data_IF_895139269419
#
_entry.id   IF_895139269419
#
_cell.length_a   1.000
_cell.length_b   1.000
_cell.length_c   1.000
_cell.angle_alpha   90.00
_cell.angle_beta   90.00
_cell.angle_gamma   90.00
#
_symmetry.space_group_name_H-M   'P 1'
#
loop_
_entity.id
_entity.type
_entity.pdbx_description
1 polymer ?
#
# COMPACT_ATOMS: atom_id res chain seq x y z
N UNK A 1 4.31 21.69 -2.94
CA UNK A 1 4.69 19.84 -2.82
C UNK A 1 3.34 19.36 -2.29
N UNK A 2 3.25 18.12 -3.68
CA UNK A 2 1.78 17.85 -3.54
C UNK A 2 1.76 16.33 -2.86
N UNK A 3 0.71 15.84 -2.38
CA UNK A 3 0.80 14.05 -2.39
C UNK A 3 0.43 13.72 -3.57
N UNK A 4 0.85 12.40 -4.37
CA UNK A 4 0.33 12.13 -5.63
C UNK A 4 0.95 10.78 -5.29
N UNK A 5 0.01 9.84 -6.09
CA UNK A 5 0.11 8.72 -6.45
C UNK A 5 -0.67 7.92 -7.61
N UNK A 6 0.46 7.08 -8.62
CA UNK A 6 0.00 6.18 -9.15
C UNK A 6 -0.04 4.44 -9.13
N UNK A 7 -0.52 3.84 -9.59
CA UNK A 7 -0.79 2.48 -9.63
C UNK A 7 -1.71 1.52 -10.87
N UNK A 8 -1.41 0.71 -10.46
CA UNK A 8 -2.48 -0.24 -11.29
C UNK A 8 -3.28 -1.15 -9.98
N UNK A 9 -4.68 -1.65 -10.30
CA UNK A 9 -5.23 -2.74 -9.26
C UNK A 9 -5.83 -3.72 -10.55
N UNK A 10 -6.75 -4.48 -9.31
CA UNK A 10 -7.35 -5.39 -9.65
C UNK A 10 -8.97 -4.84 -10.54
N UNK A 11 -9.03 -3.55 -10.37
CA UNK A 11 -10.45 -3.03 -11.64
C UNK A 11 -9.98 -2.20 -12.70
N UNK A 12 -8.61 -2.01 -12.72
CA UNK A 12 -8.40 -1.54 -13.80
C UNK A 12 -7.10 -2.04 -14.74
N UNK A 13 -6.57 -3.22 -14.20
CA UNK A 13 -5.93 -4.36 -14.89
C UNK A 13 -5.92 -5.52 -14.79
N UNK A 14 -5.80 -6.73 -15.74
CA UNK A 14 -5.88 -8.08 -15.16
C UNK A 14 -4.59 -8.61 -14.63
N UNK A 15 -4.59 -10.06 -14.16
CA UNK A 15 -3.31 -10.33 -13.34
C UNK A 15 -2.02 -10.36 -14.42
N UNK A 16 -2.51 -10.42 -15.50
CA UNK A 16 -1.06 -10.54 -16.39
C UNK A 16 -0.28 -9.24 -16.83
N UNK A 17 -1.16 -8.36 -16.67
CA UNK A 17 -0.77 -6.65 -16.51
C UNK A 17 -0.27 -6.40 -15.47
N UNK A 18 -0.87 -7.14 -14.07
CA UNK A 18 -0.11 -6.55 -12.52
C UNK A 18 1.11 -7.37 -12.39
N UNK A 19 1.17 -8.82 -13.10
CA UNK A 19 2.47 -9.49 -13.04
C UNK A 19 3.84 -8.39 -13.32
N UNK A 20 3.63 -8.09 -14.60
CA UNK A 20 4.47 -7.28 -14.93
C UNK A 20 4.84 -5.92 -14.10
N UNK A 21 4.43 -5.49 -13.47
CA UNK A 21 4.64 -4.20 -12.49
C UNK A 21 4.15 -4.50 -11.03
N UNK A 22 5.77 -5.13 -10.54
CA UNK A 22 5.94 -4.98 -9.18
C UNK A 22 6.71 -3.98 -8.57
N UNK A 23 6.92 -3.54 -7.39
CA UNK A 23 7.72 -3.24 -6.54
C UNK A 23 7.72 -4.27 -5.14
N UNK A 24 9.25 -4.07 -4.81
CA UNK A 24 9.70 -5.18 -3.69
C UNK A 24 10.81 -3.89 -3.30
N UNK A 25 11.48 -4.48 -2.18
CA UNK A 25 12.15 -4.11 -1.39
C UNK A 25 13.36 -3.15 -2.38
N UNK A 26 13.93 -4.48 -3.33
CA UNK A 26 15.29 -4.23 -3.77
C UNK A 26 15.08 -3.16 -4.84
N UNK A 27 13.92 -3.28 -5.80
CA UNK A 27 13.94 -2.23 -6.70
C UNK A 27 13.36 -0.84 -6.16
N UNK A 28 13.29 -0.82 -5.12
CA UNK A 28 12.61 0.97 -4.55
C UNK A 28 14.03 1.15 -4.14
N UNK A 29 14.90 0.51 -3.36
CA UNK A 29 16.14 1.03 -2.96
C UNK A 29 16.66 1.50 -4.59
N UNK A 30 17.10 1.10 -5.53
CA UNK A 30 17.34 1.39 -6.78
C UNK A 30 16.70 2.57 -7.31
N UNK A 31 14.72 2.71 -7.54
CA UNK A 31 14.74 3.83 -7.84
C UNK A 31 14.91 4.81 -6.89
N UNK A 32 15.12 4.81 -5.93
CA UNK A 32 15.35 5.88 -5.23
C UNK A 32 16.73 7.03 -5.22
N UNK A 33 17.61 6.13 -5.41
CA UNK A 33 18.47 6.45 -5.86
C UNK A 33 19.00 7.31 -7.33
N UNK A 34 18.36 6.68 -8.32
CA UNK A 34 17.90 7.31 -9.71
C UNK A 34 16.98 8.51 -9.64
N UNK A 35 16.02 8.23 -9.00
CA UNK A 35 14.69 9.63 -8.64
C UNK A 35 15.39 10.43 -8.44
N UNK A 36 16.04 10.62 -7.28
CA UNK A 36 16.41 11.34 -6.44
C UNK A 36 17.76 12.14 -7.28
N UNK A 37 18.71 11.64 -8.18
CA UNK A 37 19.05 12.28 -8.41
C UNK A 37 18.81 13.03 -10.27
N UNK A 38 17.85 12.58 -10.84
CA UNK A 38 17.03 12.83 -11.67
C UNK A 38 16.36 13.99 -11.95
N UNK A 39 15.40 14.09 -10.55
CA UNK A 39 14.23 15.32 -9.76
C UNK A 39 14.73 15.82 -8.68
N UNK A 40 15.89 15.68 -8.36
CA UNK A 40 16.40 16.98 -7.11
C UNK A 40 15.07 16.84 -6.06
N UNK A 41 15.36 18.46 -5.87
CA UNK A 41 14.15 19.11 -5.07
C UNK A 41 12.55 19.18 -5.84
N UNK A 42 12.40 18.53 -6.99
CA UNK A 42 11.02 18.11 -7.30
C UNK A 42 10.34 17.30 -6.94
N UNK A 43 11.23 16.60 -6.35
CA UNK A 43 10.80 14.64 -5.85
C UNK A 43 11.00 14.43 -4.14
N UNK A 44 10.13 15.08 -3.50
CA UNK A 44 10.45 14.69 -1.91
C UNK A 44 10.70 13.92 -1.67
N UNK A 45 10.05 12.79 -1.61
CA UNK A 45 10.25 11.49 -1.91
C UNK A 45 8.89 10.15 -2.25
N UNK A 46 9.19 8.81 -2.18
CA UNK A 46 8.23 7.97 -2.36
C UNK A 46 8.42 6.58 -1.81
N UNK A 47 6.94 5.61 -1.87
CA UNK A 47 7.24 4.29 -1.16
C UNK A 47 6.05 3.77 -1.99
N UNK A 48 6.44 2.52 -2.02
CA UNK A 48 5.53 1.70 -3.33
C UNK A 48 5.01 0.09 -2.24
N UNK A 49 4.05 0.12 -2.46
CA UNK A 49 3.41 -1.01 -1.80
C UNK A 49 3.00 -1.65 -3.33
N UNK A 50 3.25 -3.49 -3.29
CA UNK A 50 2.99 -4.42 -4.23
C UNK A 50 2.05 -5.59 -3.14
N UNK A 51 0.80 -5.87 -4.19
CA UNK A 51 0.15 -6.94 -3.77
C UNK A 51 -0.35 -7.44 -4.42
N UNK A 52 -1.38 -9.01 -4.58
CA UNK A 52 -1.93 -9.89 -5.07
C UNK A 52 -3.09 -9.03 -6.20
N UNK A 53 -3.25 -8.04 -5.29
CA UNK A 53 -4.59 -7.00 -6.26
C UNK A 53 -4.33 -6.11 -6.74
N UNK A 54 -3.02 -5.10 -6.30
CA UNK A 54 -2.46 -3.81 -6.61
C UNK A 54 -0.75 -3.81 -6.76
N UNK A 55 0.06 -2.64 -7.44
CA UNK A 55 0.88 -2.11 -7.37
C UNK A 55 0.89 -0.74 -7.45
N UNK A 56 0.83 -0.29 -6.62
CA UNK A 56 0.98 1.42 -6.18
C UNK A 56 2.05 2.29 -5.71
N UNK A 57 2.55 3.38 -6.21
CA UNK A 57 3.29 4.25 -6.10
C UNK A 57 2.58 5.83 -5.72
N UNK A 58 2.84 5.78 -4.15
CA UNK A 58 2.57 7.08 -3.00
C UNK A 58 4.05 7.85 -2.92
N UNK A 59 3.77 9.60 -3.68
CA UNK A 59 5.01 10.35 -3.71
C UNK A 59 4.57 11.48 -3.53
N UNK A 60 5.07 12.70 -2.38
CA UNK A 60 5.51 13.77 -2.40
C UNK A 60 5.99 14.72 -3.59
N UNK A 61 6.15 15.31 -4.16
CA UNK A 61 6.77 16.57 -4.93
C UNK A 61 5.81 17.50 -5.92
N UNK A 62 6.75 17.94 -7.01
CA UNK A 62 6.20 19.77 -7.77
C UNK A 62 4.88 18.99 -8.16
N UNK A 63 4.01 19.96 -8.45
CA UNK A 63 2.48 19.49 -9.15
C UNK A 63 2.98 18.67 -10.18
N UNK A 64 2.00 17.71 -10.53
CA UNK A 64 2.13 16.76 -11.85
C UNK A 64 3.80 15.94 -12.04
N UNK A 65 4.21 15.93 -11.16
CA UNK A 65 5.82 15.10 -11.12
C UNK A 65 5.51 13.63 -11.43
N UNK A 66 4.12 13.28 -10.71
CA UNK A 66 4.01 11.78 -10.49
C UNK A 66 3.55 11.05 -12.34
N UNK A 67 3.94 11.80 -13.32
CA UNK A 67 3.44 11.82 -14.36
C UNK A 67 4.89 11.32 -15.44
N UNK A 68 5.73 12.04 -14.66
CA UNK A 68 7.16 12.08 -15.35
C UNK A 68 8.05 10.68 -14.59
N UNK A 69 7.66 10.84 -13.08
CA UNK A 69 8.34 9.51 -11.71
C UNK A 69 7.66 8.10 -12.71
N UNK A 70 6.56 8.26 -13.05
CA UNK A 70 6.04 6.72 -13.55
C UNK A 70 6.10 6.50 -14.97
N UNK A 71 7.11 7.63 -15.89
CA UNK A 71 7.78 6.85 -17.12
C UNK A 71 9.07 6.51 -16.55
N UNK A 72 9.79 7.10 -15.88
CA UNK A 72 10.94 6.40 -15.44
C UNK A 72 11.02 5.14 -14.97
N UNK A 73 10.29 5.17 -13.70
CA UNK A 73 9.83 3.74 -13.00
C UNK A 73 9.42 2.79 -14.04
N UNK A 74 8.84 3.06 -15.09
CA UNK A 74 8.05 1.44 -16.07
C UNK A 74 9.64 1.50 -16.77
N UNK A 75 10.52 2.69 -17.11
CA UNK A 75 11.91 2.24 -18.04
C UNK A 75 12.30 1.61 -16.75
N UNK A 76 13.32 1.92 -15.75
CA UNK A 76 14.00 1.39 -14.90
C UNK A 76 13.56 -0.11 -14.92
N UNK A 77 12.15 -0.36 -14.19
CA UNK A 77 11.59 -1.55 -14.14
C UNK A 77 11.57 -2.70 -15.30
N UNK A 78 12.00 -1.73 -16.44
CA UNK A 78 11.69 -2.42 -18.02
C UNK A 78 10.00 -3.36 -18.06
N UNK A 79 9.38 -2.54 -17.87
CA UNK A 79 7.87 -2.65 -17.88
C UNK A 79 7.06 -2.38 -19.03
N UNK A 80 6.91 -3.30 -19.64
CA UNK A 80 6.73 -3.57 -21.28
C UNK A 80 4.96 -4.08 -21.24
N UNK A 81 4.61 -3.84 -22.21
CA UNK A 81 3.06 -4.46 -22.50
C UNK A 81 2.29 -4.56 -21.52
N UNK A 82 1.99 -3.17 -20.98
CA UNK A 82 0.82 -2.95 -20.21
C UNK A 82 0.09 -1.56 -20.70
N UNK A 83 -1.72 -1.54 -20.70
CA UNK A 83 -2.22 -0.29 -21.32
C UNK A 83 -1.80 0.30 -20.31
N UNK A 84 -1.84 1.84 -20.58
CA UNK A 84 -1.73 3.31 -20.38
C UNK A 84 -2.94 3.55 -19.73
N UNK A 85 -4.08 2.98 -19.99
CA UNK A 85 -5.72 2.99 -19.41
C UNK A 85 -5.72 1.81 -18.56
N UNK A 86 -4.84 1.11 -17.90
CA UNK A 86 -4.55 0.43 -16.86
C UNK A 86 -4.32 1.06 -15.81
N UNK A 87 -3.41 2.50 -15.60
CA UNK A 87 -2.47 3.05 -15.08
C UNK A 87 -3.75 3.93 -14.90
N UNK A 88 -4.06 4.49 -12.85
CA UNK A 88 -5.03 5.51 -12.87
C UNK A 88 -3.63 6.70 -12.07
N UNK A 89 -3.86 7.69 -11.95
CA UNK A 89 -3.27 8.80 -11.05
C UNK A 89 -4.12 9.51 -9.73
N UNK A 90 -3.74 10.11 -8.83
CA UNK A 90 -4.75 10.71 -8.27
C UNK A 90 -3.40 11.57 -7.24
N UNK A 91 -3.95 13.01 -7.23
CA UNK A 91 -3.30 14.32 -6.23
C UNK A 91 -4.21 14.27 -5.25
N UNK A 92 -3.27 15.42 -4.02
CA UNK A 92 -4.21 16.07 -2.94
C UNK A 92 -4.89 14.79 -2.08
N UNK A 93 -6.35 15.51 -2.55
CA UNK A 93 -7.73 14.69 -1.67
C UNK A 93 -7.79 13.73 -2.07
N UNK A 94 -8.08 13.40 -3.04
CA UNK A 94 -8.40 12.13 -3.57
C UNK A 94 -7.31 10.87 -3.93
N UNK A 95 -5.89 11.30 -3.60
CA UNK A 95 -4.85 10.71 -3.60
C UNK A 95 -4.91 9.93 -1.75
N UNK A 96 -5.07 10.96 -1.12
CA UNK A 96 -4.84 10.80 0.29
C UNK A 96 -6.11 9.79 0.78
N UNK A 97 -7.45 9.91 0.07
CA UNK A 97 -8.50 8.84 0.54
C UNK A 97 -8.31 7.78 0.04
N UNK A 98 -7.82 7.85 -1.58
CA UNK A 98 -7.88 6.31 -2.06
C UNK A 98 -6.60 5.72 -1.26
N UNK A 99 -5.70 6.34 -0.43
CA UNK A 99 -4.87 5.48 0.48
C UNK A 99 -5.50 5.15 1.44
N UNK A 100 -5.77 5.91 2.25
CA UNK A 100 -7.40 5.59 3.61
C UNK A 100 -7.54 4.33 2.79
N UNK A 101 -8.45 4.01 1.47
CA UNK A 101 -9.22 2.99 1.44
C UNK A 101 -8.72 1.34 0.83
N UNK A 102 -7.28 2.06 0.62
CA UNK A 102 -6.53 1.05 0.38
C UNK A 102 -6.04 0.49 1.83
N UNK A 103 -5.62 1.16 2.17
CA UNK A 103 -4.94 0.49 3.87
C UNK A 103 -6.24 0.06 4.85
N UNK A 104 -7.55 0.50 4.91
CA UNK A 104 -8.42 0.17 5.23
C UNK A 104 -9.57 -1.24 4.92
N UNK A 105 -9.03 -2.08 3.77
CA UNK A 105 -9.30 -2.87 2.80
C UNK A 105 -10.94 -2.69 2.29
N UNK A 106 -10.93 -1.45 2.73
CA UNK A 106 -12.05 -0.63 0.95
C UNK A 106 -12.08 -0.80 0.03
N UNK A 107 -10.91 -1.05 -0.73
CA UNK A 107 -10.54 -0.76 -1.63
C UNK A 107 -9.74 -2.38 -2.39
N UNK A 108 -9.98 -3.36 -1.43
CA UNK A 108 -9.85 -4.82 -1.56
C UNK A 108 -10.67 -5.61 -2.74
N UNK A 109 -10.41 -6.37 -3.24
CA UNK A 109 -11.33 -7.15 -3.89
C UNK A 109 -12.15 -8.01 -2.82
N UNK A 110 -11.77 -8.24 -1.51
CA UNK A 110 -12.83 -8.52 -0.20
C UNK A 110 -13.15 -7.85 0.41
N UNK A 111 -13.88 -6.75 0.27
CA UNK A 111 -14.53 -5.98 1.35
C UNK A 111 -13.83 -6.36 3.02
N UNK A 112 -12.94 -4.99 3.40
CA UNK A 112 -12.29 -5.22 4.65
C UNK A 112 -11.31 -6.42 5.44
N UNK A 113 -10.65 -6.64 3.71
CA UNK A 113 -9.64 -7.43 4.08
C UNK A 113 -8.67 -7.10 4.86
N UNK A 114 -8.48 -8.24 6.13
CA UNK A 114 -7.42 -7.57 7.12
C UNK A 114 -5.59 -7.38 6.89
N UNK A 115 -5.44 -8.51 5.78
CA UNK A 115 -3.98 -8.49 5.35
C UNK A 115 -3.15 -7.10 4.56
N UNK A 116 -4.31 -6.45 3.99
CA UNK A 116 -3.95 -5.09 3.12
C UNK A 116 -3.66 -3.97 4.49
N UNK A 117 -3.77 -4.22 4.97
CA UNK A 117 -3.32 -2.88 6.60
C UNK A 117 -2.24 -3.49 7.42
N UNK A 118 -1.66 -4.96 7.57
CA UNK A 118 -0.32 -5.44 7.58
C UNK A 118 0.34 -4.66 6.62
N UNK A 119 -0.16 -5.10 5.26
CA UNK A 119 0.87 -4.77 4.33
C UNK A 119 1.50 -3.69 4.05
N UNK A 120 0.54 -2.68 4.04
CA UNK A 120 0.73 -1.06 4.35
C UNK A 120 2.14 -0.89 5.48
N UNK A 121 1.37 -1.33 6.29
CA UNK A 121 2.32 -1.16 7.50
C UNK A 121 3.48 -1.38 7.45
N UNK A 122 3.60 -3.01 7.11
CA UNK A 122 5.29 -3.39 6.25
C UNK A 122 5.75 -2.17 5.69
N UNK A 123 5.15 -2.08 4.17
CA UNK A 123 5.84 -1.04 3.49
C UNK A 123 6.40 -0.01 3.94
N UNK A 124 5.67 0.95 5.12
CA UNK A 124 6.11 1.64 5.29
C UNK A 124 7.06 2.34 5.90
N UNK A 125 7.21 0.75 7.01
CA UNK A 125 8.26 0.47 8.30
C UNK A 125 9.61 0.27 7.14
N UNK A 126 9.47 -0.63 5.83
CA UNK A 126 10.75 -1.01 5.43
C UNK A 126 11.19 0.77 4.73
N UNK A 127 10.21 1.39 4.11
CA UNK A 127 10.68 2.80 3.64
C UNK A 127 11.36 3.55 4.32
N UNK A 128 10.94 3.62 5.75
CA UNK A 128 11.73 4.47 6.68
C UNK A 128 12.85 3.91 6.85
N UNK A 129 12.70 2.52 7.18
CA UNK A 129 14.27 2.16 7.98
C UNK A 129 15.13 2.20 6.93
N UNK A 130 15.21 1.99 5.30
CA UNK A 130 16.00 2.01 4.16
C UNK A 130 15.90 3.71 3.51
N UNK A 131 15.44 4.35 4.74
CA UNK A 131 15.49 6.84 4.02
C UNK A 131 14.99 6.46 3.07
N UNK A 132 14.31 6.25 2.43
CA UNK A 132 13.58 6.32 1.16
C UNK A 132 12.84 7.42 1.20
N UNK A 133 11.62 7.50 2.33
CA UNK A 133 10.56 8.22 2.89
C UNK A 133 10.89 9.63 3.37
N UNK A 134 10.50 10.62 3.28
CA UNK A 134 10.72 11.80 3.35
C UNK A 134 9.50 12.58 4.57
N UNK A 135 10.10 13.34 5.35
CA UNK A 135 9.10 14.05 6.04
C UNK A 135 7.69 13.66 5.83
N UNK A 136 7.05 14.78 4.81
CA UNK A 136 5.92 15.28 4.78
C UNK A 136 5.43 14.04 4.24
N UNK A 137 5.80 12.82 3.03
CA UNK A 137 4.77 11.42 2.76
C UNK A 137 5.06 10.50 4.08
N UNK A 138 5.92 10.90 4.95
CA UNK A 138 5.56 9.40 6.19
C UNK A 138 4.61 10.62 7.25
N UNK A 139 4.22 11.91 7.26
CA UNK A 139 3.32 12.36 8.04
C UNK A 139 2.28 11.80 7.41
N UNK A 140 1.62 11.73 5.95
CA UNK A 140 0.68 11.44 5.25
C UNK A 140 0.24 10.02 5.33
N UNK A 141 1.37 9.27 5.58
CA UNK A 141 1.21 7.89 5.47
C UNK A 141 0.76 7.44 6.72
N UNK A 142 1.54 8.27 8.07
CA UNK A 142 1.02 7.61 9.28
C UNK A 142 0.06 8.08 9.89
N UNK A 143 -0.84 9.26 9.04
CA UNK A 143 -2.14 9.53 9.13
C UNK A 143 -2.93 8.99 8.56
N UNK A 144 -2.63 8.27 7.53
CA UNK A 144 -3.35 6.68 6.60
C UNK A 144 -3.47 5.66 7.59
N UNK A 145 -2.33 5.19 8.42
CA UNK A 145 -2.28 4.20 9.39
C UNK A 145 -3.65 4.91 10.61
N UNK A 146 -3.80 5.81 11.02
CA UNK A 146 -4.94 6.78 11.84
C UNK A 146 -6.09 6.25 11.41
N UNK A 147 -6.27 6.98 10.22
CA UNK A 147 -7.59 7.12 9.70
C UNK A 147 -8.11 5.73 9.38
N UNK A 148 -7.48 4.83 8.76
CA UNK A 148 -7.55 3.46 8.62
C UNK A 148 -8.09 2.85 9.60
N UNK A 149 -6.84 2.63 10.54
CA UNK A 149 -7.33 2.40 11.94
C UNK A 149 -8.70 2.59 12.20
N UNK A 150 -8.93 4.13 12.27
CA UNK A 150 -10.15 4.30 13.22
C UNK A 150 -11.21 3.99 12.09
N UNK A 151 -11.54 3.97 10.67
CA UNK A 151 -12.68 3.21 10.16
C UNK A 151 -13.02 2.22 10.09
N UNK A 152 -12.07 1.05 10.54
CA UNK A 152 -12.01 -0.50 11.05
C UNK A 152 -12.55 -0.51 12.42
N UNK A 153 -12.22 0.34 13.00
CA UNK A 153 -12.86 0.59 14.71
C UNK A 153 -13.97 0.94 14.84
N UNK A 154 -14.49 2.00 14.12
CA UNK A 154 -15.45 2.66 14.34
C UNK A 154 -16.81 1.79 13.05
N UNK A 155 -16.23 0.73 12.85
CA UNK A 155 -16.91 0.08 11.46
C UNK A 155 -17.50 -1.60 11.68
N UNK A 156 -17.90 -2.62 11.38
CA UNK A 156 -17.75 -3.36 11.34
C UNK A 156 -17.08 -4.13 9.54
N UNK A 157 -16.14 -3.10 9.09
CA UNK A 157 -15.56 -3.55 7.64
C UNK A 157 -14.30 -4.33 8.62
N UNK A 158 -14.38 -4.43 9.21
CA UNK A 158 -12.80 -5.40 9.46
C UNK A 158 -13.51 -6.96 10.06
N UNK A 159 -14.73 -6.81 10.60
CA UNK A 159 -15.15 -8.04 11.15
C UNK A 159 -15.32 -8.90 10.28
N UNK A 160 -14.86 -9.99 10.23
CA UNK A 160 -15.89 -11.70 9.80
C UNK A 160 -15.56 -11.23 7.88
N UNK A 161 -14.31 -10.13 8.04
CA UNK A 161 -13.94 -10.30 6.24
C UNK A 161 -13.45 -11.29 6.19
N UNK A 162 -13.59 -12.29 4.88
CA UNK A 162 -13.43 -13.85 4.44
C UNK A 162 -11.71 -13.26 3.96
N UNK A 163 -10.58 -13.85 4.67
CA UNK A 163 -9.39 -13.55 4.12
C UNK A 163 -9.19 -14.24 3.00
N UNK A 164 -8.53 -14.14 1.85
CA UNK A 164 -8.09 -14.90 0.84
C UNK A 164 -7.82 -16.59 1.20
N UNK A 165 -7.10 -16.73 2.12
CA UNK A 165 -7.03 -17.45 3.20
C UNK A 165 -8.75 -18.28 3.37
N UNK A 166 -9.47 -17.18 3.97
CA UNK A 166 -10.88 -17.89 4.09
C UNK A 166 -11.59 -18.59 2.97
N UNK A 167 -11.31 -17.16 1.60
CA UNK A 167 -11.95 -17.37 0.18
C UNK A 167 -11.88 -18.90 -0.12
N UNK A 168 -10.56 -18.97 0.00
CA UNK A 168 -9.94 -20.52 -0.47
C UNK A 168 -10.26 -22.01 0.05
N UNK A 169 -10.62 -21.54 1.91
CA UNK A 169 -11.44 -22.66 2.40
C UNK A 169 -12.62 -22.59 1.94
N UNK A 170 -13.11 -21.95 1.28
CA UNK A 170 -14.87 -21.64 1.20
C UNK A 170 -15.12 -21.94 -0.26
N UNK A 171 -14.34 -21.87 -1.66
CA UNK A 171 -14.16 -22.59 -2.84
C UNK A 171 -13.93 -23.98 -2.65
N UNK A 172 -12.88 -24.75 -1.35
CA UNK A 172 -13.18 -26.19 -1.22
C UNK A 172 -14.31 -27.00 -0.51
N UNK A 173 -14.85 -25.92 0.76
CA UNK A 173 -15.86 -26.38 0.94
C UNK A 173 -17.33 -26.76 0.02
N UNK A 174 -16.95 -26.00 -1.12
CA UNK A 174 -18.38 -25.70 -1.81
C UNK A 174 -18.06 -26.96 -2.97
N UNK A 175 -16.91 -27.33 -3.09
CA UNK A 175 -16.18 -28.31 -4.10
C UNK A 175 -16.38 -29.94 -3.42
N UNK A 176 -15.93 -30.00 -2.16
CA UNK A 176 -15.98 -31.26 -1.53
C UNK A 176 -16.79 -31.17 -0.13
N UNK A 177 -17.37 -32.63 -0.23
CA UNK A 177 -18.08 -32.66 0.68
C UNK A 177 -17.38 -32.83 2.48
N UNK A 178 -16.81 -33.74 1.93
CA UNK A 178 -15.76 -33.95 2.96
C UNK A 178 -14.34 -33.64 3.25
N UNK A 179 -13.71 -32.30 2.81
CA UNK A 179 -12.22 -31.76 2.70
C UNK A 179 -11.34 -32.01 3.92
N UNK A 180 -11.48 -32.71 4.59
CA UNK A 180 -10.87 -33.35 5.64
C UNK A 180 -10.55 -34.77 5.06
N UNK A 181 -11.18 -35.48 4.53
CA UNK A 181 -10.53 -36.57 3.65
C UNK A 181 -9.98 -36.63 2.61
N UNK A 182 -9.40 -35.31 2.34
CA UNK A 182 -8.91 -34.55 0.97
C UNK A 182 -7.30 -34.69 0.94
N UNK A 183 -6.39 -35.07 0.36
CA UNK A 183 -4.88 -34.66 0.53
C UNK A 183 -4.64 -33.18 0.06
N UNK A 184 -3.96 -32.52 0.70
CA UNK A 184 -4.13 -30.98 0.44
C UNK A 184 -2.22 -30.59 -0.04
N UNK A 185 -2.10 -30.21 -0.83
CA UNK A 185 -0.45 -29.94 -0.94
C UNK A 185 -0.51 -28.14 -1.13
N UNK A 186 0.45 -27.60 -0.11
CA UNK A 186 0.15 -26.23 0.13
C UNK A 186 2.01 -25.59 -0.11
N UNK A 187 2.24 -24.81 -1.25
CA UNK A 187 3.04 -24.42 -1.90
C UNK A 187 3.32 -23.14 -1.46
N UNK A 188 5.09 -22.91 -0.75
CA UNK A 188 5.16 -21.42 -0.47
C UNK A 188 4.66 -21.82 1.53
N UNK A 189 5.78 -20.78 1.96
CA UNK A 189 5.68 -20.81 3.56
C UNK A 189 5.58 -19.36 4.13
N UNK A 190 5.07 -18.39 2.82
CA UNK A 190 5.16 -17.19 3.49
C UNK A 190 3.73 -16.77 4.35
N UNK A 191 3.47 -15.69 4.37
CA UNK A 191 2.21 -15.63 5.98
C UNK A 191 1.19 -15.94 4.96
N UNK A 192 1.02 -15.49 3.52
CA UNK A 192 -0.38 -16.47 3.35
C UNK A 192 -0.82 -17.89 3.32
N UNK A 193 0.54 -18.42 3.14
CA UNK A 193 0.56 -19.76 3.23
C UNK A 193 0.62 -20.15 4.61
N UNK A 194 0.46 -19.58 5.44
CA UNK A 194 1.10 -19.43 6.82
C UNK A 194 -0.35 -19.59 7.42
N UNK A 195 -1.55 -18.73 7.35
CA UNK A 195 -2.88 -18.30 7.05
C UNK A 195 -3.73 -19.29 6.65
N UNK A 196 -3.24 -19.88 5.44
CA UNK A 196 -4.18 -21.16 4.88
C UNK A 196 -3.97 -22.28 5.48
N UNK A 197 -2.95 -22.83 6.07
CA UNK A 197 -2.98 -23.90 6.77
C UNK A 197 -3.42 -23.96 8.01
N UNK A 198 -3.46 -22.28 8.86
CA UNK A 198 -4.07 -22.41 9.81
C UNK A 198 -5.83 -22.48 9.97
N UNK A 199 -6.26 -21.97 8.92
CA UNK A 199 -7.91 -21.60 8.31
C UNK A 199 -7.85 -23.28 8.31
N UNK A 200 -7.29 -24.13 7.50
CA UNK A 200 -7.39 -25.86 7.23
C UNK A 200 -7.35 -26.35 8.46
N UNK A 201 -6.43 -26.29 9.45
CA UNK A 201 -5.98 -26.76 10.56
C UNK A 201 -7.58 -26.87 11.44
N UNK A 202 -7.63 -25.36 11.59
CA UNK A 202 -8.95 -25.03 12.26
C UNK A 202 -10.56 -25.55 12.10
N UNK A 203 -10.71 -25.91 10.72
CA UNK A 203 -11.58 -26.71 10.10
C UNK A 203 -11.81 -28.08 10.22
N UNK A 204 -10.33 -28.88 10.94
CA UNK A 204 -10.36 -30.08 11.15
C UNK A 204 -9.70 -31.12 10.19
N UNK A 205 -8.91 -30.25 9.16
CA UNK A 205 -8.29 -31.15 8.24
C UNK A 205 -6.54 -31.30 8.91
N UNK A 206 -6.32 -32.01 8.23
CA UNK A 206 -5.06 -32.66 9.13
C UNK A 206 -4.06 -33.48 8.08
N UNK A 207 -4.90 -33.80 6.65
CA UNK A 207 -3.71 -34.30 5.82
C UNK A 207 -3.14 -32.89 4.90
N UNK A 208 -2.32 -32.24 5.95
CA UNK A 208 -1.70 -31.12 4.88
C UNK A 208 -0.59 -31.24 4.81
N UNK A 209 -0.05 -31.24 3.44
CA UNK A 209 1.88 -31.09 3.24
C UNK A 209 1.97 -29.95 2.52
N UNK A 210 3.80 -29.32 3.00
CA UNK A 210 4.00 -28.48 2.48
C UNK A 210 5.82 -28.42 1.64
N UNK A 211 5.47 -27.74 0.66
CA UNK A 211 6.68 -27.88 -0.32
C UNK A 211 6.80 -25.89 -0.43
N UNK A 212 8.30 -26.19 -0.20
CA UNK A 212 8.70 -24.71 -0.18
C UNK A 212 10.19 -24.72 -0.27
N UNK A 213 10.90 -23.33 -0.88
CA UNK A 213 12.25 -23.78 -1.60
C UNK A 213 13.55 -23.85 -0.54
N UNK A 214 12.87 -23.44 0.74
CA UNK A 214 14.14 -23.16 1.43
C UNK A 214 13.21 -24.15 3.04
N UNK A 215 13.99 -25.12 3.78
CA UNK A 215 13.16 -25.61 4.89
C UNK A 215 12.70 -24.55 5.39
N UNK A 216 11.29 -25.06 6.19
CA UNK A 216 10.38 -24.67 7.34
C UNK A 216 9.72 -25.24 8.22
N UNK A 217 9.28 -24.85 9.18
CA UNK A 217 8.50 -25.31 10.15
C UNK A 217 7.72 -24.73 10.39
N UNK A 218 6.34 -25.06 10.47
CA UNK A 218 4.93 -24.33 10.80
C UNK A 218 4.64 -24.89 12.04
N UNK A 219 4.81 -24.38 13.01
CA UNK A 219 3.89 -24.79 14.29
C UNK A 219 2.61 -23.71 14.56
N UNK A 220 1.45 -24.95 14.52
CA UNK A 220 0.40 -24.63 14.99
C UNK A 220 -0.42 -24.23 16.33
N UNK A 221 -0.01 -25.79 16.82
CA UNK A 221 -0.20 -26.05 18.18
C UNK A 221 0.77 -26.96 19.17
N UNK A 222 1.15 -27.29 20.24
CA UNK A 222 1.83 -28.07 20.75
C UNK A 222 1.86 -29.66 20.37
N UNK A 223 0.89 -29.72 19.33
CA UNK A 223 0.82 -31.25 18.88
C UNK A 223 0.68 -31.45 17.52
N UNK A 224 1.12 -30.25 16.64
CA UNK A 224 0.57 -30.36 15.28
C UNK A 224 1.64 -29.23 14.61
N UNK A 225 2.88 -30.02 14.36
CA UNK A 225 3.95 -29.26 13.25
C UNK A 225 3.36 -29.60 11.92
N UNK A 226 4.01 -29.02 11.06
CA UNK A 226 4.12 -29.27 9.61
C UNK A 226 5.84 -28.74 9.12
N UNK A 227 6.75 -29.94 8.47
CA UNK A 227 7.92 -29.36 7.77
C UNK A 227 7.83 -29.54 6.51
N UNK A 228 8.08 -28.14 5.75
CA UNK A 228 8.23 -28.33 4.54
C UNK A 228 9.29 -29.14 3.54
N UNK A 229 8.93 -30.20 2.74
CA UNK A 229 9.81 -30.42 1.91
C UNK A 229 10.26 -29.86 0.91
N UNK A 230 11.24 -30.36 -0.16
CA UNK A 230 12.19 -29.96 -1.01
C UNK A 230 11.11 -29.19 -2.29
N UNK A 231 11.73 -28.39 -2.92
CA UNK A 231 11.32 -28.41 -4.47
C UNK A 231 11.25 -29.45 -5.34
N UNK A 232 12.09 -30.32 -4.98
CA UNK A 232 12.90 -31.61 -5.64
C UNK A 232 12.16 -32.35 -5.07
N UNK A 233 11.05 -32.46 -4.37
CA UNK A 233 9.99 -33.50 -3.90
C UNK A 233 8.61 -33.12 -4.77
N UNK A 234 8.37 -32.27 -5.45
CA UNK A 234 6.90 -31.34 -6.17
C UNK A 234 6.10 -32.24 -6.85
N UNK A 235 6.85 -32.85 -7.56
CA UNK A 235 6.34 -33.97 -8.73
C UNK A 235 5.43 -34.82 -8.07
N UNK A 236 6.23 -35.70 -7.12
CA UNK A 236 6.01 -36.70 -6.03
C UNK A 236 4.44 -36.41 -5.39
N UNK A 237 4.60 -34.98 -4.59
CA UNK A 237 3.61 -34.28 -3.90
C UNK A 237 2.46 -34.47 -4.51
N UNK A 238 2.74 -33.37 -5.87
CA UNK A 238 1.41 -33.53 -7.22
C UNK A 238 0.56 -34.83 -7.47
N UNK A 239 1.53 -35.70 -7.39
CA UNK A 239 1.17 -37.49 -7.67
C UNK A 239 -0.13 -37.59 -6.33
N UNK A 240 -0.39 -37.23 -5.49
CA UNK A 240 -1.04 -37.69 -4.27
C UNK A 240 -1.69 -36.53 -3.33
N UNK A 241 -2.09 -35.72 -4.25
CA UNK A 241 -2.43 -34.02 -3.65
C UNK A 241 -3.92 -34.08 -4.50
N UNK A 242 -5.27 -34.04 -3.93
CA UNK A 242 -6.47 -33.55 -4.52
C UNK A 242 -6.75 -32.50 -4.12
N UNK A 243 -6.07 -31.70 -3.82
CA UNK A 243 -5.83 -29.82 -3.44
C UNK A 243 -4.38 -29.44 -3.61
N UNK A 244 -4.87 -28.42 -4.55
CA UNK A 244 -3.20 -28.06 -4.36
C UNK A 244 -3.17 -26.08 -3.80
N UNK A 245 -2.60 -25.30 -3.55
CA UNK A 245 -2.78 -24.29 -2.97
C UNK A 245 -1.60 -23.74 -3.11
N UNK A 246 -1.36 -22.81 -3.94
CA UNK A 246 0.18 -21.89 -4.15
C UNK A 246 0.32 -20.89 -3.92
N UNK A 247 0.85 -19.80 -3.09
CA UNK A 247 1.39 -18.57 -2.73
C UNK A 247 2.57 -18.20 -2.51
N UNK A 248 3.27 -18.85 -3.61
CA UNK A 248 4.89 -18.39 -3.56
C UNK A 248 5.15 -17.15 -4.17
N UNK A 249 6.17 -16.18 -3.90
CA UNK A 249 6.60 -15.11 -4.72
C UNK A 249 7.19 -15.74 -5.51
N UNK A 250 7.31 -15.90 -7.04
CA UNK A 250 7.95 -16.52 -7.80
C UNK A 250 7.65 -15.49 -8.96
N UNK A 251 9.32 -15.52 -10.30
CA UNK A 251 9.42 -14.71 -11.25
C UNK A 251 8.38 -15.93 -12.34
N UNK A 252 8.60 -16.73 -12.22
CA UNK A 252 7.93 -18.41 -13.04
C UNK A 252 7.26 -19.47 -12.95
N UNK A 253 5.99 -19.53 -13.49
CA UNK A 253 5.35 -20.64 -12.79
C UNK A 253 6.09 -22.09 -12.52
N UNK A 254 5.63 -22.13 -11.18
CA UNK A 254 6.31 -23.36 -10.36
C UNK A 254 5.92 -25.07 -10.95
N UNK A 255 4.46 -24.70 -11.33
CA UNK A 255 3.81 -26.07 -11.97
C UNK A 255 3.33 -25.30 -13.36
N UNK A 256 3.75 -26.43 -14.54
CA UNK A 256 3.83 -26.22 -15.57
C UNK A 256 2.84 -27.42 -16.11
N UNK A 257 2.09 -27.16 -17.30
CA UNK A 257 0.95 -28.34 -17.82
C UNK A 257 1.20 -29.81 -17.80
N UNK A 258 2.62 -29.93 -18.43
CA UNK A 258 3.36 -31.34 -18.41
C UNK A 258 3.51 -31.86 -16.87
N UNK A 259 3.49 -30.91 -15.40
CA UNK A 259 3.39 -31.55 -14.17
C UNK A 259 2.47 -32.29 -14.02
N UNK A 260 1.42 -31.29 -14.31
CA UNK A 260 -0.05 -32.06 -13.92
C UNK A 260 -0.48 -32.56 -14.81
N UNK A 261 -0.54 -33.02 -15.92
CA UNK A 261 -0.57 -34.47 -17.06
C UNK A 261 0.22 -35.67 -16.38
N UNK A 262 1.75 -35.86 -15.86
CA UNK A 262 2.46 -36.44 -15.60
C UNK A 262 1.31 -36.90 -14.20
N UNK A 263 0.91 -36.15 -13.58
CA UNK A 263 0.55 -36.36 -12.16
C UNK A 263 -1.08 -37.10 -12.23
N UNK A 264 -1.70 -36.70 -12.83
CA UNK A 264 -3.02 -37.16 -13.61
C UNK A 264 -3.16 -38.38 -13.70
N UNK A 265 -2.09 -38.56 -14.90
CA UNK A 265 -1.83 -40.10 -15.20
C UNK A 265 -1.48 -40.82 -13.88
N UNK A 266 -0.50 -40.39 -13.53
CA UNK A 266 -0.49 -41.28 -11.96
C UNK A 266 -1.54 -41.95 -10.88
N UNK A 267 -2.10 -40.76 -11.41
CA UNK A 267 -3.75 -40.61 -10.48
C UNK A 267 -4.64 -41.25 -10.75
N UNK A 268 -4.37 -41.69 -12.05
CA UNK A 268 -5.38 -42.60 -13.07
C UNK A 268 -6.28 -41.80 -13.64
N UNK A 269 -6.08 -40.67 -13.58
CA UNK A 269 -7.36 -39.19 -14.09
C UNK A 269 -8.04 -38.90 -12.75
N UNK A 270 -7.89 -39.20 -11.41
CA UNK A 270 -8.62 -38.10 -10.60
C UNK A 270 -8.43 -37.10 -10.48
N UNK A 271 -9.66 -36.35 -10.66
CA UNK A 271 -9.80 -35.00 -10.95
C UNK A 271 -9.05 -34.47 -9.27
N UNK A 272 -8.30 -33.17 -9.50
CA UNK A 272 -7.10 -32.04 -9.16
C UNK A 272 -7.63 -30.84 -8.91
N UNK A 273 -8.08 -30.42 -8.00
CA UNK A 273 -7.97 -28.64 -7.71
C UNK A 273 -6.58 -28.20 -7.10
N UNK A 274 -7.13 -26.76 -8.27
CA UNK A 274 -5.79 -26.05 -8.30
C UNK A 274 -6.02 -24.96 -8.15
N UNK A 275 -5.25 -23.96 -6.60
CA UNK A 275 -5.49 -22.68 -6.53
C UNK A 275 -4.60 -21.79 -6.35
N UNK A 276 -4.36 -21.14 -7.08
CA UNK A 276 -3.40 -20.24 -7.49
C UNK A 276 -3.61 -18.57 -6.56
N UNK A 277 -2.86 -18.19 -5.67
CA UNK A 277 -2.81 -16.87 -5.24
C UNK A 277 -1.90 -16.09 -5.14
N UNK A 278 -0.99 -17.14 -6.11
CA UNK A 278 0.26 -16.03 -6.43
C UNK A 278 0.39 -15.03 -7.33
N UNK A 279 0.72 -14.01 -6.91
CA UNK A 279 1.39 -12.78 -8.18
C UNK A 279 2.27 -12.65 -8.40
N UNK A 280 3.47 -12.59 -8.46
CA UNK A 280 3.18 -13.37 -10.19
C UNK A 280 2.46 -15.02 -10.29
N UNK A 281 1.66 -15.00 -11.15
CA UNK A 281 1.38 -16.70 -10.95
C UNK A 281 1.85 -17.33 -10.54
N UNK A 282 1.89 -18.79 -10.13
CA UNK A 282 2.40 -19.83 -9.62
C UNK A 282 2.74 -20.94 -10.86
N UNK A 283 0.80 -20.92 -11.32
CA UNK A 283 0.72 -22.26 -12.44
C UNK A 283 0.26 -21.55 -13.42
N UNK A 284 0.43 -22.29 -14.43
CA UNK A 284 0.89 -21.95 -16.03
C UNK A 284 -0.88 -22.19 -16.15
N UNK A 285 -1.52 -20.89 -17.02
CA UNK A 285 -2.90 -20.67 -17.03
C UNK A 285 -3.32 -22.27 -18.51
N UNK A 286 -2.71 -22.77 -19.19
CA UNK A 286 -2.92 -23.55 -19.75
C UNK A 286 -2.95 -24.92 -19.26
N UNK A 287 -3.06 -24.54 -17.91
CA UNK A 287 -3.88 -25.83 -16.87
C UNK A 287 -4.71 -26.18 -17.10
N UNK A 288 -5.95 -25.23 -17.77
CA UNK A 288 -7.03 -24.90 -17.73
C UNK A 288 -7.92 -25.78 -19.16
N UNK A 289 -7.01 -26.09 -19.92
CA UNK A 289 -7.60 -27.16 -21.06
C UNK A 289 -7.65 -28.85 -20.52
N UNK A 290 -6.74 -29.25 -19.59
CA UNK A 290 -6.72 -30.42 -18.90
C UNK A 290 -8.20 -30.63 -18.14
N UNK A 291 -8.96 -31.50 -18.80
CA UNK A 291 -9.95 -32.01 -18.51
C UNK A 291 -10.73 -32.02 -17.04
N UNK A 292 -9.63 -32.83 -16.25
CA UNK A 292 -9.81 -33.32 -15.02
C UNK A 292 -8.97 -32.14 -13.90
N UNK A 293 -8.71 -31.00 -14.28
CA UNK A 293 -7.50 -30.17 -13.63
C UNK A 293 -8.66 -28.33 -13.61
N UNK A 294 -9.17 -28.45 -11.88
CA UNK A 294 -9.95 -27.04 -12.23
C UNK A 294 -9.13 -26.49 -11.44
N UNK A 295 -8.46 -25.41 -12.20
CA UNK A 295 -8.05 -24.47 -12.17
C UNK A 295 -8.29 -23.08 -11.51
N UNK A 296 -8.22 -22.29 -10.32
CA UNK A 296 -8.89 -21.32 -9.72
C UNK A 296 -7.83 -19.83 -9.36
N UNK A 297 -7.40 -19.35 -10.30
CA UNK A 297 -6.77 -18.03 -9.40
C UNK A 297 -7.62 -17.16 -8.58
N UNK A 298 -7.20 -16.37 -8.22
CA UNK A 298 -7.18 -15.27 -6.86
C UNK A 298 -8.80 -14.59 -7.56
N UNK A 299 -8.87 -14.01 -8.73
CA UNK A 299 -9.48 -13.47 -9.08
C UNK A 299 -10.92 -14.09 -9.70
N UNK A 300 -10.81 -15.35 -9.89
CA UNK A 300 -12.17 -16.16 -9.80
C UNK A 300 -12.55 -16.97 -8.53
N UNK A 301 -11.82 -16.91 -7.86
CA UNK A 301 -12.48 -17.31 -6.44
C UNK A 301 -13.13 -16.08 -5.79
N UNK A 302 -12.69 -14.67 -6.05
CA UNK A 302 -13.33 -13.39 -5.49
C UNK A 302 -14.88 -13.71 -6.25
N UNK A 303 -14.96 -13.96 -7.44
CA UNK A 303 -15.75 -13.95 -9.15
C UNK A 303 -16.86 -14.85 -8.06
N UNK A 304 -16.79 -16.09 -7.20
CA UNK A 304 -17.40 -16.64 -7.02
C UNK A 304 -18.37 -16.79 -5.89
N UNK A 305 -17.71 -15.92 -4.60
CA UNK A 305 -17.63 -15.70 -3.56
C UNK A 305 -18.53 -14.30 -3.34
N UNK A 306 -18.75 -13.66 -4.60
CA UNK A 306 -19.19 -11.75 -4.46
C UNK A 306 -20.86 -11.97 -3.92
N UNK A 307 -21.47 -13.09 -3.74
CA UNK A 307 -22.78 -12.94 -3.52
C UNK A 307 -23.21 -12.86 -1.88
N UNK A 308 -22.46 -12.33 -0.98
CA UNK A 308 -22.99 -12.26 0.21
C UNK A 308 -22.67 -10.43 0.52
N UNK A 309 -22.82 -9.72 -0.85
CA UNK A 309 -22.45 -8.16 -0.49
C UNK A 309 -23.27 -7.17 -0.01
N UNK A 310 -24.43 -7.62 0.36
CA UNK A 310 -25.63 -6.18 1.17
C UNK A 310 -25.08 -5.81 2.35
N UNK A 311 -25.08 -6.49 3.38
CA UNK A 311 -24.21 -6.17 4.62
C UNK A 311 -23.07 -5.43 4.54
N UNK A 312 -22.13 -5.76 3.81
CA UNK A 312 -20.89 -4.83 3.86
C UNK A 312 -20.61 -4.03 3.48
N UNK A 313 -21.53 -3.93 1.97
CA UNK A 313 -21.91 -2.46 1.31
C UNK A 313 -22.28 -1.35 2.57
N UNK A 314 -23.20 -1.73 3.44
CA UNK A 314 -23.27 -0.48 4.02
C UNK A 314 -22.18 0.07 4.94
N UNK A 315 -21.35 -1.13 5.72
CA UNK A 315 -20.26 -0.97 6.33
C UNK A 315 -19.35 -0.42 5.94
N UNK A 316 -19.11 -0.46 4.48
CA UNK A 316 -18.07 0.34 4.00
C UNK A 316 -18.11 1.70 3.27
N UNK A 317 -19.55 1.92 3.15
CA UNK A 317 -20.22 3.37 2.76
C UNK A 317 -20.15 4.03 4.19
N UNK A 318 -20.04 3.31 5.57
CA UNK A 318 -20.12 4.25 6.61
C UNK A 318 -18.61 4.63 7.09
N UNK A 319 -17.24 3.13 6.35
CA UNK A 319 -16.60 3.82 6.79
C UNK A 319 -15.53 4.45 5.91
N UNK A 320 -16.37 4.62 4.80
CA UNK A 320 -16.11 5.44 3.30
C UNK A 320 -15.63 7.16 3.73
N UNK A 321 -17.14 7.18 4.50
CA UNK A 321 -17.70 8.59 5.34
C UNK A 321 -16.76 9.40 6.24
N UNK A 322 -16.37 8.14 6.85
CA UNK A 322 -15.24 8.12 7.88
C UNK A 322 -13.81 8.99 7.29
N UNK A 323 -13.29 7.90 6.55
CA UNK A 323 -12.50 8.39 5.62
C UNK A 323 -11.98 9.54 5.09
N UNK A 324 -13.47 9.98 4.40
CA UNK A 324 -13.20 11.03 3.39
C UNK A 324 -13.40 12.53 4.25
N UNK A 325 -14.24 12.41 5.43
CA UNK A 325 -13.96 13.65 6.43
C UNK A 325 -12.90 13.26 7.16
N UNK A 326 -12.28 12.54 7.50
CA UNK A 326 -10.95 12.77 8.41
C UNK A 326 -9.64 12.97 7.42
N UNK A 327 -9.59 12.34 6.16
CA UNK A 327 -8.61 12.94 5.09
C UNK A 327 -8.65 14.44 5.03
N UNK A 328 -9.88 14.90 4.85
CA UNK A 328 -10.53 16.66 4.62
C UNK A 328 -9.39 17.00 5.74
N UNK A 329 -10.00 16.80 6.96
CA UNK A 329 -9.47 17.51 8.03
C UNK A 329 -8.24 17.20 8.25
N UNK A 330 -7.39 16.37 8.21
CA UNK A 330 -5.91 16.15 7.98
C UNK A 330 -5.26 16.96 6.64
N UNK A 331 -5.54 16.95 5.63
CA UNK A 331 -4.90 17.56 4.78
C UNK A 331 -4.74 19.41 5.03
N UNK A 332 -6.13 19.60 5.44
CA UNK A 332 -6.42 21.24 5.92
C UNK A 332 -5.38 21.25 7.17
N UNK A 333 -5.75 20.70 8.08
CA UNK A 333 -4.43 20.81 9.27
C UNK A 333 -3.26 20.71 8.40
N UNK A 334 -2.67 19.77 7.50
CA UNK A 334 -1.35 19.91 7.35
C UNK A 334 -0.90 20.90 6.41
N UNK A 335 -1.85 21.70 5.61
CA UNK A 335 -1.19 22.95 4.75
C UNK A 335 -1.73 24.05 5.58
N UNK A 336 -2.44 23.92 6.41
CA UNK A 336 -2.32 25.37 7.60
C UNK A 336 -0.85 25.23 8.18
N UNK A 337 -0.78 24.12 8.84
CA UNK A 337 0.62 24.52 9.39
C UNK A 337 1.81 24.29 9.01
N UNK A 338 2.13 24.23 7.32
CA UNK A 338 3.10 24.50 6.66
C UNK A 338 3.14 26.07 5.88
N UNK A 339 1.72 26.68 6.05
CA UNK A 339 1.70 27.58 5.51
C UNK A 339 2.07 28.65 6.80
N UNK A 340 1.70 28.52 8.26
CA UNK A 340 2.30 29.28 9.47
C UNK A 340 4.04 28.89 9.40
N UNK A 341 4.40 27.71 9.44
CA UNK A 341 5.71 27.66 9.46
C UNK A 341 6.92 28.13 8.51
N UNK A 342 6.16 28.51 7.21
CA UNK A 342 6.52 29.22 6.11
C UNK A 342 6.41 31.16 6.45
N UNK A 343 5.56 31.19 6.88
CA UNK A 343 4.96 32.73 7.20
C UNK A 343 6.16 33.12 8.48
N UNK A 344 5.98 31.74 9.60
CA UNK A 344 7.42 32.34 10.73
C UNK A 344 8.74 32.61 10.10
N UNK A 345 9.07 31.95 9.34
CA UNK A 345 10.33 31.66 8.24
C UNK A 345 10.93 32.99 8.00
N UNK A 346 9.53 33.23 6.58
CA UNK A 346 9.77 34.82 6.38
C UNK A 346 9.62 35.75 7.41
N UNK A 347 9.24 35.66 8.34
CA UNK A 347 9.07 36.94 9.47
C UNK A 347 10.35 36.58 10.47
N UNK A 348 11.34 35.64 10.45
CA UNK A 348 12.20 35.70 11.04
C UNK A 348 13.56 36.51 9.87
N UNK A 349 13.02 36.13 8.58
CA UNK A 349 14.42 36.47 7.57
C UNK A 349 14.11 38.02 7.53
N UNK A 350 13.10 38.62 7.40
CA UNK A 350 12.66 39.72 7.39
C UNK A 350 13.24 40.14 8.76
N UNK A 351 13.01 40.24 10.23
CA UNK A 351 13.70 40.69 11.27
C UNK A 351 15.06 40.60 10.86
N UNK A 352 15.39 39.74 10.67
CA UNK A 352 17.04 39.59 10.26
C UNK A 352 17.48 40.54 9.38
N UNK A 353 16.78 40.83 8.40
CA UNK A 353 17.27 42.16 7.69
C UNK A 353 17.54 43.54 7.65
N UNK A 354 17.08 43.66 8.62
CA UNK A 354 16.41 44.81 9.97
C UNK A 354 17.85 45.66 9.93
N UNK A 355 17.84 46.98 9.70
CA UNK A 355 19.15 47.60 10.08
C UNK A 355 19.23 47.79 11.42
N UNK A 356 20.83 48.34 11.76
CA UNK A 356 20.55 48.07 13.58
C UNK A 356 19.62 49.55 13.77
N UNK A 357 19.89 51.06 12.66
CA UNK A 357 19.15 52.04 12.86
C UNK A 357 17.55 52.00 12.89
N UNK A 358 17.07 50.50 12.38
CA UNK A 358 15.79 50.74 12.47
C UNK A 358 14.99 49.79 13.96
N UNK A 359 16.37 48.49 14.26
CA UNK A 359 16.26 48.25 15.11
C UNK A 359 16.15 49.04 16.60
N UNK A 360 17.15 50.12 16.56
CA UNK A 360 17.97 50.69 17.45
C UNK A 360 15.85 52.29 17.59
N UNK A 361 15.30 52.43 16.28
CA UNK A 361 13.86 53.04 16.16
C UNK A 361 13.21 52.38 17.49
N UNK A 362 12.80 51.06 16.43
CA UNK A 362 11.76 49.81 16.97
C UNK A 362 11.91 50.18 18.61
N UNK A 363 13.11 49.84 19.09
CA UNK A 363 13.43 49.76 20.86
C UNK A 363 13.02 51.21 21.31
N UNK A 364 13.48 52.20 20.73
CA UNK A 364 12.95 53.20 21.64
C UNK A 364 11.22 53.72 21.78
N UNK A 365 10.95 53.61 20.13
CA UNK A 365 9.31 53.63 20.79
C UNK A 365 8.09 52.52 21.57
N UNK A 366 8.83 51.49 21.55
CA UNK A 366 8.14 50.61 22.65
C UNK A 366 6.81 49.52 22.12
N UNK A 367 6.75 50.15 21.24
CA UNK A 367 5.32 50.02 20.83
C UNK A 367 5.25 49.28 19.46
N UNK A 368 5.27 47.74 19.12
CA UNK A 368 5.57 47.05 18.41
C UNK A 368 4.08 46.78 17.15
N UNK A 369 3.48 47.50 17.74
CA UNK A 369 1.96 47.90 16.59
C UNK A 369 2.25 48.03 15.28
N UNK A 370 2.87 49.24 15.36
CA UNK A 370 2.80 50.08 14.07
C UNK A 370 4.14 49.03 13.62
N UNK A 371 5.19 48.10 13.78
CA UNK A 371 5.70 47.34 12.81
C UNK A 371 4.81 46.16 12.54
N UNK A 372 3.91 45.49 13.77
CA UNK A 372 2.74 44.54 13.00
C UNK A 372 2.07 45.11 11.87
N UNK A 373 1.47 46.49 12.13
CA UNK A 373 1.16 47.06 10.72
C UNK A 373 1.59 46.74 9.92
N UNK A 374 3.06 47.16 9.86
CA UNK A 374 3.76 47.84 8.30
C UNK A 374 3.99 46.08 8.28
N UNK A 375 4.17 44.75 8.92
CA UNK A 375 4.39 43.91 7.66
C UNK A 375 2.95 43.64 7.09
N UNK A 376 1.99 43.49 8.09
CA UNK A 376 0.68 42.99 7.41
C UNK A 376 0.17 44.37 6.19
N UNK A 377 0.64 45.36 6.20
CA UNK A 377 0.30 46.07 4.91
C UNK A 377 1.14 46.25 4.18
N UNK A 378 2.54 45.62 4.37
CA UNK A 378 3.45 45.59 3.32
C UNK A 378 2.78 44.92 1.88
N UNK A 379 2.07 46.34 0.91
CA UNK A 379 2.03 45.65 -0.41
C UNK A 379 3.35 45.39 -1.12
N UNK A 380 3.60 44.59 -1.32
CA UNK A 380 5.17 43.82 -1.74
C UNK A 380 5.01 44.32 -3.11
N UNK A 381 5.54 45.35 -3.70
CA UNK A 381 5.44 45.73 -4.68
C UNK A 381 7.37 45.59 -5.22
N UNK A 382 8.16 45.44 -4.28
CA UNK A 382 9.16 45.38 -4.44
C UNK A 382 10.28 43.71 -4.99
N UNK A 383 10.56 44.11 -5.97
CA UNK A 383 11.11 42.68 -7.06
C UNK A 383 11.71 41.81 -6.16
N UNK A 384 12.61 42.39 -5.09
CA UNK A 384 12.97 41.41 -4.27
C UNK A 384 12.41 40.29 -3.05
N UNK A 385 11.14 41.49 -2.80
CA UNK A 385 10.05 40.79 -1.75
C UNK A 385 9.35 39.77 -1.90
N UNK A 386 9.10 38.62 -3.18
CA UNK A 386 8.08 38.21 -3.75
C UNK A 386 7.86 36.95 -2.91
N UNK A 387 8.84 37.11 -1.09
CA UNK A 387 8.48 35.65 -0.69
C UNK A 387 7.42 35.52 0.75
N UNK A 388 7.40 36.63 1.22
CA UNK A 388 6.53 37.53 1.95
C UNK A 388 4.60 37.28 1.70
N UNK A 389 4.44 36.84 0.90
CA UNK A 389 2.81 36.63 0.85
C UNK A 389 1.87 35.98 2.12
N UNK A 390 2.47 34.83 2.71
CA UNK A 390 1.83 34.09 3.55
C UNK A 390 1.44 35.11 5.17
N UNK A 391 2.88 36.38 5.34
CA UNK A 391 2.70 36.93 6.92
C UNK A 391 1.56 37.40 6.87
N UNK A 392 0.70 38.06 5.63
CA UNK A 392 -0.55 38.42 6.17
C UNK A 392 -1.52 37.72 6.68
N UNK A 393 -1.48 36.29 6.81
CA UNK A 393 -1.94 35.43 7.33
C UNK A 393 -2.04 34.88 9.01
N UNK A 394 -0.66 35.62 9.24
CA UNK A 394 -0.10 35.40 10.77
C UNK A 394 -1.09 36.09 11.80
N UNK A 395 -1.82 35.26 13.00
CA UNK A 395 -2.36 35.41 14.23
C UNK A 395 -1.07 37.09 14.76
N UNK A 396 -2.01 37.73 15.00
CA UNK A 396 -1.28 39.14 15.59
C UNK A 396 -0.61 38.82 16.40
N UNK A 397 -1.10 37.72 17.30
CA UNK A 397 -0.34 37.62 18.58
C UNK A 397 0.82 36.41 18.30
N UNK A 398 0.83 36.28 17.40
CA UNK A 398 1.95 34.90 17.10
C UNK A 398 3.17 36.19 16.35
N UNK A 399 2.85 37.33 15.80
CA UNK A 399 3.41 38.19 15.20
C UNK A 399 4.21 38.96 16.61
N UNK A 400 3.68 39.38 17.26
CA UNK A 400 3.98 40.10 18.46
C UNK A 400 4.42 39.58 19.35
N UNK A 401 4.47 37.96 19.74
CA UNK A 401 5.42 37.27 20.26
C UNK A 401 6.82 37.48 19.62
N UNK A 402 6.77 36.74 18.52
CA UNK A 402 7.89 36.62 17.71
C UNK A 402 9.19 37.76 17.90
N UNK A 403 8.35 39.34 17.81
CA UNK A 403 8.93 40.57 17.40
C UNK A 403 9.62 40.88 18.70
N UNK A 404 8.57 40.49 19.91
CA UNK A 404 9.01 40.34 21.28
C UNK A 404 10.37 39.80 21.81
N UNK A 405 10.90 38.21 21.05
CA UNK A 405 11.14 37.54 21.71
C UNK A 405 12.36 37.61 20.50
N UNK A 406 12.81 38.67 19.25
CA UNK A 406 13.67 38.90 18.34
C UNK A 406 14.56 40.52 19.33
N UNK A 407 13.65 40.51 19.84
CA UNK A 407 14.32 42.69 20.06
C UNK A 407 14.82 42.14 21.44
N UNK A 408 14.61 41.10 21.89
CA UNK A 408 15.04 41.00 23.27
C UNK A 408 15.80 40.00 23.64
N UNK A 409 16.65 39.70 22.24
CA UNK A 409 17.32 38.69 21.84
C UNK A 409 19.03 39.65 21.06
N UNK A 410 18.52 40.63 20.47
CA UNK A 410 19.04 41.77 19.36
C UNK A 410 19.22 42.66 20.65
#
# INVERSE_FOLDING_TARGET
MELQLFGINHKTSNVAEREKFIINESNQILLDSHLKKLFGEDLESFFGISTCNRTEIYLVGKSGISKKVFKEVLRLLNVNGISNSSFYFLSNHDALVHMCKVASGIDSQVLGEQEIFGQFKIALKNAKEYKIIGNKLSYFADKVIEIAKKARTDTEIGVNSLSVSGLAMKLIKNIFEAPEKQNILVIGAGSLSKSVIENLYDKGIRNIRLVNRTFKKINLDKNFEILSSSFDSLHDQLELADIVISSSITEVPLIGKGAIENALRVRKNKPILLIDLGVPRNIEDEIRIIEQAYLYSIDDIEKITQENFGQRSIEAEKAMNIIVLESKSKLESFYDKSSKDLANLQLEEFLNSLSRHEIQQFKLNGNYSNLVESIKSMNIVDKNLNNFKDLKNLDDHIIKSMISRFFSNA
#
